data_IF_536181589033
#
_entry.id   IF_536181589033
#
_cell.length_a   1.000
_cell.length_b   1.000
_cell.length_c   1.000
_cell.angle_alpha   90.00
_cell.angle_beta   90.00
_cell.angle_gamma   90.00
#
_symmetry.space_group_name_H-M   'P 1'
#
loop_
_entity.id
_entity.type
_entity.pdbx_description
1 polymer ?
#
# COMPACT_ATOMS: atom_id res chain seq x y z
N UNK A 1 2.01 18.96 -3.66
CA UNK A 1 2.93 18.78 -4.16
C UNK A 1 3.98 18.56 -3.22
N UNK A 2 4.40 16.82 -3.13
CA UNK A 2 5.04 16.60 -1.99
C UNK A 2 6.22 15.68 -2.48
N UNK A 3 6.03 15.16 -4.35
CA UNK A 3 6.85 14.28 -4.79
C UNK A 3 8.48 14.89 -4.86
N UNK A 4 8.42 15.98 -5.11
CA UNK A 4 10.23 17.18 -5.32
C UNK A 4 10.76 16.87 -4.10
N UNK A 5 10.01 16.82 -2.88
CA UNK A 5 10.55 16.34 -1.60
C UNK A 5 11.07 14.97 -1.18
N UNK A 6 10.11 13.69 -1.85
CA UNK A 6 10.31 12.78 -2.04
C UNK A 6 11.49 12.10 -2.63
N UNK A 7 11.85 12.82 -3.78
CA UNK A 7 13.24 12.84 -5.53
C UNK A 7 14.36 13.17 -4.17
N UNK A 8 14.48 14.09 -3.34
CA UNK A 8 15.56 15.05 -2.56
C UNK A 8 15.94 14.52 -1.90
N UNK A 9 14.93 13.48 -0.99
CA UNK A 9 15.43 12.63 0.20
C UNK A 9 16.11 11.72 0.38
N UNK A 10 16.53 10.75 -0.70
CA UNK A 10 17.13 10.10 -1.10
C UNK A 10 16.85 8.58 0.06
N UNK A 11 15.60 8.27 0.44
CA UNK A 11 14.78 7.06 1.17
C UNK A 11 15.64 6.23 0.44
N UNK A 12 15.49 4.86 1.83
CA UNK A 12 15.65 3.61 1.29
C UNK A 12 13.86 3.18 1.21
N UNK A 13 13.44 3.46 2.21
CA UNK A 13 11.91 3.25 2.13
C UNK A 13 10.93 4.25 1.92
N UNK A 14 10.11 4.35 0.90
CA UNK A 14 9.24 5.27 0.50
C UNK A 14 7.95 4.84 0.74
N UNK A 15 6.80 5.51 0.98
CA UNK A 15 5.28 5.52 1.45
C UNK A 15 4.73 6.30 0.85
N UNK A 16 3.76 5.83 -0.04
CA UNK A 16 3.07 6.73 -0.98
C UNK A 16 1.43 6.14 -0.60
N UNK A 17 1.14 7.25 0.29
CA UNK A 17 -1.12 7.14 0.27
C UNK A 17 -1.01 7.54 -0.93
N UNK A 18 -2.24 6.97 -1.76
CA UNK A 18 -2.33 7.53 -3.14
C UNK A 18 -2.26 8.83 -3.84
N UNK A 19 -0.54 8.40 -4.15
CA UNK A 19 -0.15 9.20 -5.15
C UNK A 19 -0.66 9.29 -5.94
N UNK A 20 -1.30 8.41 -7.32
CA UNK A 20 -1.99 9.25 -8.09
C UNK A 20 -2.99 9.59 -8.40
N UNK A 21 -3.79 10.03 -7.18
CA UNK A 21 -4.67 10.32 -7.20
C UNK A 21 -5.10 11.91 -7.41
N UNK A 22 -6.20 12.24 -8.37
CA UNK A 22 -6.21 13.74 -9.25
C UNK A 22 -4.87 14.18 -10.28
N UNK A 23 -4.40 13.41 -10.62
CA UNK A 23 -3.25 13.14 -11.88
C UNK A 23 -3.38 12.92 -12.87
N UNK A 24 -3.27 13.38 -13.91
CA UNK A 24 -3.27 13.06 -15.44
C UNK A 24 -3.02 11.68 -15.60
N UNK A 25 -3.77 10.67 -16.81
CA UNK A 25 -2.85 9.67 -16.83
C UNK A 25 -1.25 9.61 -17.47
N UNK A 26 -1.12 11.12 -18.56
CA UNK A 26 0.70 10.94 -18.75
C UNK A 26 1.35 11.39 -17.76
N UNK A 27 0.69 11.97 -16.64
CA UNK A 27 1.84 12.19 -15.18
C UNK A 27 2.18 11.03 -14.17
N UNK A 28 0.53 10.36 -14.06
CA UNK A 28 0.46 8.85 -13.56
C UNK A 28 1.54 7.84 -14.26
N UNK A 29 1.18 7.78 -15.41
CA UNK A 29 2.93 7.04 -16.35
C UNK A 29 4.32 7.20 -15.66
N UNK A 30 4.32 8.46 -15.71
CA UNK A 30 5.68 9.31 -15.39
C UNK A 30 6.10 8.68 -14.14
N UNK A 31 4.96 8.76 -12.98
CA UNK A 31 5.25 8.98 -11.58
C UNK A 31 5.46 7.05 -11.98
N UNK A 32 5.09 6.39 -12.33
CA UNK A 32 4.95 4.57 -12.14
C UNK A 32 6.29 4.11 -12.67
N UNK A 33 6.78 5.03 -13.51
CA UNK A 33 8.00 4.72 -14.36
C UNK A 33 9.22 4.96 -12.86
N UNK A 34 9.15 6.02 -12.22
CA UNK A 34 10.25 6.51 -10.77
C UNK A 34 9.98 5.97 -10.02
N UNK A 35 8.98 5.23 -9.63
CA UNK A 35 8.84 4.16 -8.35
C UNK A 35 9.28 2.39 -9.01
N UNK A 36 9.10 2.33 -10.81
CA UNK A 36 9.97 1.11 -10.78
C UNK A 36 11.25 1.75 -10.86
N UNK A 37 11.74 2.70 -11.18
CA UNK A 37 13.28 2.83 -11.10
C UNK A 37 13.64 2.81 -9.67
N UNK A 38 13.09 3.40 -8.81
CA UNK A 38 13.59 3.38 -7.32
C UNK A 38 13.38 1.88 -6.69
N UNK A 39 12.84 0.97 -7.50
CA UNK A 39 12.55 -0.27 -6.69
C UNK A 39 14.04 -0.95 -7.67
N UNK A 40 14.42 -0.86 -9.12
CA UNK A 40 15.60 -1.13 -9.67
C UNK A 40 16.72 -0.57 -8.61
N UNK A 41 16.92 0.21 -8.07
CA UNK A 41 17.75 1.20 -7.49
C UNK A 41 17.80 0.17 -5.91
N UNK A 42 17.17 -0.76 -5.61
CA UNK A 42 17.15 -1.28 -4.11
C UNK A 42 16.14 -1.10 -3.47
N UNK A 43 15.53 -0.09 -3.65
CA UNK A 43 14.71 1.09 -2.41
C UNK A 43 13.64 -0.11 -2.08
N UNK A 44 12.90 0.41 -0.88
CA UNK A 44 11.57 -0.49 -0.62
C UNK A 44 10.33 1.00 -0.84
N UNK A 45 9.60 0.17 -1.90
CA UNK A 45 8.33 1.61 -2.19
C UNK A 45 7.26 0.61 -1.58
N UNK A 46 6.53 1.61 -0.61
CA UNK A 46 5.20 0.56 -0.33
C UNK A 46 4.04 1.53 -0.68
N UNK A 47 3.05 1.72 -1.59
CA UNK A 47 2.29 2.16 -2.36
C UNK A 47 0.78 1.87 -1.98
N UNK A 48 -0.43 2.44 -1.19
CA UNK A 48 -1.47 2.18 -1.05
C UNK A 48 -2.31 2.92 -1.72
N UNK A 49 -2.70 2.22 -2.69
CA UNK A 49 -4.16 2.18 -4.20
C UNK A 49 -5.71 1.52 -3.73
N UNK A 50 -6.10 1.77 -4.56
CA UNK A 50 -7.56 1.18 -4.36
C UNK A 50 -7.85 1.24 -5.99
N UNK A 51 -7.13 0.89 -7.16
CA UNK A 51 -7.58 -0.02 -8.47
C UNK A 51 -6.56 -0.74 -8.46
N UNK A 52 -7.27 -1.38 -8.53
CA UNK A 52 -6.88 -3.42 -8.61
C UNK A 52 -6.41 -3.49 -10.02
N UNK A 53 -6.59 -2.75 -10.91
CA UNK A 53 -5.96 -2.92 -12.37
C UNK A 53 -4.75 -2.36 -12.09
N UNK A 54 -4.39 -1.45 -11.71
CA UNK A 54 -3.14 -0.54 -11.74
C UNK A 54 -2.13 -1.30 -10.83
N UNK A 55 -2.68 -1.89 -9.86
CA UNK A 55 -1.90 -3.13 -8.60
C UNK A 55 -1.07 -3.77 -9.24
N UNK A 56 -2.35 -4.64 -10.28
CA UNK A 56 -1.89 -5.96 -11.33
C UNK A 56 -0.76 -5.78 -11.87
N UNK A 57 -0.75 -4.25 -12.40
CA UNK A 57 -0.19 -4.44 -13.96
C UNK A 57 1.44 -3.86 -13.62
N UNK A 58 1.11 -3.14 -11.85
CA UNK A 58 2.39 -2.41 -11.85
C UNK A 58 3.36 -2.43 -10.84
N UNK A 59 2.26 -3.17 -9.53
CA UNK A 59 3.00 -4.08 -8.36
C UNK A 59 3.08 -5.98 -8.77
N UNK A 60 4.32 -5.93 -8.13
CA UNK A 60 4.48 -7.80 -7.92
C UNK A 60 4.33 -7.95 -6.79
N UNK A 61 4.04 -7.84 -6.17
CA UNK A 61 3.35 -8.32 -4.79
C UNK A 61 2.71 -6.85 -4.39
N UNK A 62 1.24 -7.94 -3.70
CA UNK A 62 0.56 -7.24 -3.06
C UNK A 62 -0.05 -7.22 -1.61
N UNK A 63 -0.51 -6.50 -0.64
CA UNK A 63 -0.62 -6.38 0.57
C UNK A 63 -2.70 -6.62 0.56
N UNK A 64 -3.17 -7.10 0.58
CA UNK A 64 -4.95 -7.00 0.42
C UNK A 64 -5.20 -6.75 1.97
N UNK A 65 -5.66 -5.36 2.48
CA UNK A 65 -6.12 -5.29 3.71
C UNK A 65 -7.25 -4.95 4.19
N UNK A 66 -8.80 -5.73 4.63
CA UNK A 66 -9.69 -5.04 4.80
C UNK A 66 -10.05 -5.60 6.40
N UNK A 67 -10.05 -4.68 7.48
CA UNK A 67 -10.23 -4.15 8.88
C UNK A 67 -9.34 -5.59 8.99
N UNK A 68 -8.96 -6.72 8.74
CA UNK A 68 -8.23 -7.47 8.87
C UNK A 68 -6.98 -7.67 7.86
N UNK A 69 -5.87 -8.40 7.66
CA UNK A 69 -5.39 -9.37 7.32
C UNK A 69 -5.97 -10.33 6.01
N UNK A 70 -6.17 -9.76 4.69
CA UNK A 70 -6.88 -10.71 3.92
C UNK A 70 -6.07 -11.91 3.25
N UNK A 71 -4.77 -11.28 2.48
CA UNK A 71 -3.83 -12.55 2.41
C UNK A 71 -2.49 -10.73 1.44
N UNK A 72 -1.44 -11.64 1.84
CA UNK A 72 -0.08 -10.91 1.41
C UNK A 72 1.00 -12.02 0.20
N UNK A 73 1.31 -11.15 -0.47
CA UNK A 73 2.20 -12.20 -1.70
C UNK A 73 2.61 -12.01 -2.95
N UNK A 74 2.19 -12.51 -3.77
CA UNK A 74 2.56 -12.11 -4.96
C UNK A 74 1.08 -11.78 -5.53
N UNK A 75 0.67 -11.00 -6.38
CA UNK A 75 -0.13 -9.75 -6.94
C UNK A 75 -1.15 -10.72 -7.47
N UNK A 76 -0.86 -11.73 -8.53
CA UNK A 76 -1.99 -12.59 -8.90
C UNK A 76 -2.46 -13.62 -8.14
N UNK A 77 -1.83 -13.95 -7.25
CA UNK A 77 -2.29 -14.46 -5.35
C UNK A 77 -2.79 -14.26 -4.99
N UNK A 78 -2.95 -12.85 -4.27
CA UNK A 78 -3.62 -12.07 -3.85
C UNK A 78 -4.58 -11.66 -4.05
N UNK A 79 -4.73 -10.74 -5.43
CA UNK A 79 -5.86 -10.47 -6.03
C UNK A 79 -6.77 -11.16 -6.82
N UNK A 80 -7.37 -12.17 -6.12
CA UNK A 80 -7.78 -13.69 -6.87
C UNK A 80 -9.72 -13.06 -6.41
N UNK A 81 -10.40 -13.22 -7.47
CA UNK A 81 -11.69 -13.11 -7.15
C UNK A 81 -12.70 -13.65 -5.53
N UNK A 82 -12.06 -14.70 -5.06
CA UNK A 82 -12.36 -14.71 -3.48
C UNK A 82 -11.93 -13.94 -2.47
N UNK A 83 -10.89 -13.55 -2.50
CA UNK A 83 -10.08 -13.04 -2.10
C UNK A 83 -10.57 -11.67 -1.87
N UNK A 84 -11.32 -10.70 -2.61
CA UNK A 84 -11.46 -9.69 -3.28
C UNK A 84 -13.17 -9.57 -2.57
N UNK A 85 -13.72 -10.51 -2.98
CA UNK A 85 -14.96 -10.90 -2.46
C UNK A 85 -15.10 -10.62 -0.85
N UNK A 86 -14.40 -12.07 -0.19
CA UNK A 86 -14.29 -11.51 1.16
C UNK A 86 -13.53 -10.06 1.58
N UNK A 87 -12.68 -9.50 1.24
CA UNK A 87 -12.57 -8.00 1.55
C UNK A 87 -13.73 -7.57 1.75
N UNK A 88 -14.44 -7.54 0.11
CA UNK A 88 -15.46 -6.68 0.35
C UNK A 88 -16.65 -6.76 1.62
N UNK A 89 -16.72 -7.91 1.95
CA UNK A 89 -17.92 -8.31 2.74
C UNK A 89 -17.13 -7.90 4.29
N UNK A 90 -15.54 -7.58 4.24
CA UNK A 90 -15.36 -7.26 5.61
C UNK A 90 -15.64 -5.81 5.99
N UNK A 91 -15.35 -4.94 4.65
CA UNK A 91 -15.09 -3.66 4.93
C UNK A 91 -17.03 -3.15 5.34
N UNK A 92 -17.92 -3.89 4.60
CA UNK A 92 -19.04 -3.64 5.02
C UNK A 92 -19.52 -4.47 6.02
N UNK A 93 -19.46 -4.96 6.99
CA UNK A 93 -19.70 -5.60 7.92
C UNK A 93 -19.53 -4.53 8.90
N UNK A 94 -20.74 -4.03 9.35
CA UNK A 94 -20.75 -3.02 10.68
C UNK A 94 -20.78 -3.59 11.40
N UNK A 95 -20.06 -3.66 12.38
CA UNK A 95 -19.88 -3.99 13.98
C UNK A 95 -20.25 -3.22 15.03
N UNK A 96 -21.54 -2.98 15.25
CA UNK A 96 -21.70 -2.25 16.66
C UNK A 96 -21.29 -2.52 18.02
N UNK A 97 -20.76 -3.37 18.28
CA UNK A 97 -19.65 -4.06 19.35
C UNK A 97 -18.58 -3.92 18.96
N UNK A 98 -17.81 -3.07 18.08
CA UNK A 98 -16.19 -2.99 17.64
C UNK A 98 -15.82 -2.52 19.66
N UNK A 99 -14.77 -3.29 19.49
CA UNK A 99 -14.09 -2.76 20.64
C UNK A 99 -13.65 -1.42 20.02
N UNK A 100 -12.87 -0.89 21.21
CA UNK A 100 -12.53 0.24 21.01
C UNK A 100 -11.43 0.00 20.49
N UNK A 101 -10.45 0.40 19.00
CA UNK A 101 -9.41 0.64 18.90
C UNK A 101 -8.56 1.34 19.53
N UNK A 102 -7.71 -0.04 20.44
CA UNK A 102 -6.41 -0.06 21.45
C UNK A 102 -5.44 0.55 20.66
N UNK A 103 -4.63 1.90 20.31
CA UNK A 103 -3.17 1.68 20.14
C UNK A 103 -2.43 1.07 21.40
N UNK A 104 -1.76 0.39 21.33
CA UNK A 104 -0.81 -0.30 21.73
C UNK A 104 0.30 0.59 22.40
N UNK A 105 0.53 1.34 23.11
CA UNK A 105 1.77 2.07 23.75
C UNK A 105 2.96 1.76 23.96
N UNK A 106 2.94 0.44 23.80
CA UNK A 106 3.99 -0.72 24.02
C UNK A 106 5.43 -1.04 22.97
N UNK A 107 5.64 -0.18 22.19
CA UNK A 107 6.71 0.38 21.39
C UNK A 107 7.23 1.34 21.55
N UNK A 108 7.45 2.02 22.43
CA UNK A 108 8.34 2.31 23.21
C UNK A 108 9.44 1.50 24.32
N UNK A 109 10.27 1.21 24.25
CA UNK A 109 11.33 0.94 25.48
C UNK A 109 11.95 -0.63 24.95
N UNK A 110 13.54 -0.76 24.73
CA UNK A 110 14.41 -1.50 24.42
C UNK A 110 14.61 -2.19 23.76
N UNK A 111 15.51 -1.43 22.84
CA UNK A 111 17.12 -1.99 22.17
C UNK A 111 17.55 -2.23 23.25
N UNK A 112 18.66 -3.67 23.49
CA UNK A 112 19.89 -3.81 23.91
C UNK A 112 20.33 -4.07 22.82
N UNK A 113 21.57 -3.63 23.19
CA UNK A 113 23.08 -4.01 22.30
C UNK A 113 23.60 -5.53 21.91
#
# INVERSE_FOLDING_TARGET
MLFARLLVQEADLILLDEPFNAIDSRTEAALLDLVRQWHQEGRTVIAVLHDDAQVRTHFPQTLLLARELVAWGETDDVLTEPNLQRARLLAEAWDDNADVCHTDESISTGMPA
#
